data_IF_229178283768
#
_entry.id   IF_229178283768
#
_cell.length_a   1.000
_cell.length_b   1.000
_cell.length_c   1.000
_cell.angle_alpha   90.00
_cell.angle_beta   90.00
_cell.angle_gamma   90.00
#
_symmetry.space_group_name_H-M   'P 1'
#
loop_
_entity.id
_entity.type
_entity.pdbx_description
1 polymer ?
#
# COMPACT_ATOMS: atom_id res chain seq x y z
N UNK A 1 -1.30 1.24 21.63
CA UNK A 1 -0.14 2.09 20.90
C UNK A 1 0.02 2.00 19.74
N UNK A 2 -0.02 3.52 19.17
CA UNK A 2 -0.66 3.60 18.11
C UNK A 2 1.68 3.47 17.61
N UNK A 3 2.13 4.13 18.48
CA UNK A 3 3.64 4.31 17.86
C UNK A 3 4.75 2.92 17.62
N UNK A 4 3.82 1.89 18.19
CA UNK A 4 4.56 0.42 17.88
C UNK A 4 4.32 0.26 16.59
N UNK A 5 3.34 0.46 16.14
CA UNK A 5 3.08 -0.18 14.78
C UNK A 5 3.33 0.88 13.62
N UNK A 6 3.18 2.07 13.77
CA UNK A 6 4.18 3.28 13.28
C UNK A 6 5.77 2.98 13.21
N UNK A 7 6.53 3.06 14.20
CA UNK A 7 7.47 2.21 14.08
C UNK A 7 7.88 0.92 13.07
N UNK A 8 7.27 -0.16 13.48
CA UNK A 8 7.45 -1.50 13.18
C UNK A 8 7.18 -1.13 11.75
N UNK A 9 6.45 -0.34 10.79
CA UNK A 9 5.94 -0.15 9.31
C UNK A 9 7.20 0.85 8.68
N UNK A 10 7.63 1.86 9.16
CA UNK A 10 8.50 2.44 8.76
C UNK A 10 9.90 1.85 8.85
N UNK A 11 10.18 0.70 10.12
CA UNK A 11 11.54 0.13 9.57
C UNK A 11 11.70 -1.14 8.57
N UNK A 12 10.21 -1.41 7.98
CA UNK A 12 10.09 -2.13 7.19
C UNK A 12 10.02 -2.05 6.01
N UNK A 13 9.93 -0.49 5.51
CA UNK A 13 10.15 -0.03 4.73
C UNK A 13 11.10 0.62 4.37
N UNK A 14 12.06 0.98 5.12
CA UNK A 14 13.41 1.82 5.30
C UNK A 14 14.05 0.63 4.73
N UNK A 15 13.64 -0.72 5.33
CA UNK A 15 14.58 -2.57 4.90
C UNK A 15 14.32 -2.63 3.44
N UNK A 16 12.50 -2.47 3.31
CA UNK A 16 12.06 -2.65 1.64
C UNK A 16 13.39 -1.89 0.60
N UNK A 17 13.56 -0.43 1.16
CA UNK A 17 14.51 0.22 0.35
C UNK A 17 15.71 -0.09 0.43
N UNK A 18 16.36 -0.93 0.47
CA UNK A 18 17.43 -2.13 0.60
C UNK A 18 17.39 -3.15 -0.41
N UNK A 19 16.23 -3.63 -0.70
CA UNK A 19 15.67 -4.99 -1.73
C UNK A 19 16.14 -5.76 -0.50
N UNK A 20 15.72 -5.91 0.48
CA UNK A 20 15.27 -6.96 2.05
C UNK A 20 14.20 -7.66 1.52
N UNK A 21 13.90 -8.69 1.03
CA UNK A 21 12.78 -9.42 0.54
C UNK A 21 11.51 -9.78 1.87
N UNK A 22 12.51 -10.41 2.97
CA UNK A 22 12.15 -10.99 4.44
C UNK A 22 10.96 -9.12 4.69
N UNK A 23 11.57 -8.38 4.78
CA UNK A 23 10.41 -7.41 5.06
C UNK A 23 9.82 -7.13 3.88
N UNK A 24 9.79 -6.95 2.96
CA UNK A 24 8.56 -6.58 1.95
C UNK A 24 7.52 -7.36 2.52
N UNK A 25 7.70 -8.87 2.51
CA UNK A 25 6.78 -9.94 2.80
C UNK A 25 5.99 -9.47 4.36
N UNK A 26 7.05 -9.63 4.94
CA UNK A 26 6.20 -8.82 6.23
C UNK A 26 5.70 -7.65 6.43
N UNK A 27 5.70 -6.50 5.28
CA UNK A 27 5.12 -5.54 5.03
C UNK A 27 3.49 -5.75 4.56
N UNK A 28 3.61 -7.02 3.22
CA UNK A 28 2.86 -7.11 2.91
C UNK A 28 1.87 -7.82 3.84
N UNK A 29 2.20 -8.48 4.65
CA UNK A 29 1.61 -9.60 5.86
C UNK A 29 0.70 -8.15 6.54
N UNK A 30 1.15 -7.23 6.87
CA UNK A 30 1.12 -6.21 8.12
C UNK A 30 -0.13 -5.04 7.57
N UNK A 31 0.22 -5.31 5.98
CA UNK A 31 -1.17 -4.08 5.31
C UNK A 31 -1.93 -4.28 3.93
N UNK A 32 -1.75 -5.46 4.23
CA UNK A 32 -2.20 -5.80 2.14
C UNK A 32 -3.71 -6.17 2.49
N UNK A 33 -4.28 -6.31 4.17
CA UNK A 33 -5.68 -6.24 4.47
C UNK A 33 -6.44 -4.82 4.14
N UNK A 34 -5.45 -3.74 4.94
CA UNK A 34 -6.35 -2.75 4.82
C UNK A 34 -6.53 -2.13 3.34
N UNK A 35 -4.82 -2.17 2.28
CA UNK A 35 -4.93 -1.73 1.33
C UNK A 35 -5.81 -2.36 0.27
N UNK A 36 -6.20 -3.00 0.56
CA UNK A 36 -7.05 -4.35 -0.53
C UNK A 36 -8.37 -3.63 0.00
N UNK A 37 -8.76 -3.37 1.23
CA UNK A 37 -10.22 -2.86 1.47
C UNK A 37 -10.21 -1.58 0.71
N UNK A 38 -9.11 -0.69 1.01
CA UNK A 38 -9.07 0.58 -0.06
C UNK A 38 -9.26 0.70 -1.73
N UNK A 39 -8.36 -0.51 -2.13
CA UNK A 39 -8.68 -0.56 -3.47
C UNK A 39 -9.67 -1.38 -3.89
N UNK A 40 -10.92 -2.14 -3.07
CA UNK A 40 -12.22 -2.02 -2.78
C UNK A 40 -13.13 -1.31 -3.04
N UNK A 41 -12.73 -0.54 -2.16
CA UNK A 41 -13.38 0.82 -1.45
C UNK A 41 -13.81 1.48 -2.73
N UNK A 42 -12.46 1.63 -3.70
CA UNK A 42 -11.92 2.83 -4.66
C UNK A 42 -12.78 2.39 -5.96
N UNK A 43 -12.41 0.84 -6.52
CA UNK A 43 -12.51 0.04 -7.91
C UNK A 43 -14.03 -0.78 -7.81
N UNK A 44 -14.43 -1.27 -6.33
CA UNK A 44 -15.78 -1.45 -6.18
C UNK A 44 -16.04 -3.17 -7.21
N UNK A 45 -14.60 -3.70 -7.82
CA UNK A 45 -14.68 -4.66 -8.27
C UNK A 45 -13.39 -5.96 -7.46
N UNK A 46 -13.35 -6.60 -7.04
CA UNK A 46 -12.91 -7.73 -6.66
C UNK A 46 -11.60 -7.98 -7.57
N UNK A 47 -11.94 -8.06 -8.44
CA UNK A 47 -10.63 -8.85 -9.75
C UNK A 47 -9.73 -7.26 -10.39
N UNK A 48 -10.27 -6.56 -10.19
CA UNK A 48 -9.36 -4.81 -10.40
C UNK A 48 -9.05 -4.30 -9.02
N UNK A 49 -9.50 -4.75 -7.66
CA UNK A 49 -9.00 -3.81 -6.58
C UNK A 49 -7.38 -5.32 -6.08
N UNK A 50 -7.60 -6.24 -7.12
CA UNK A 50 -6.42 -6.99 -6.57
C UNK A 50 -5.04 -7.17 -7.55
N UNK A 51 -5.78 -6.92 -9.08
CA UNK A 51 -4.43 -6.10 -9.80
C UNK A 51 -3.79 -4.92 -9.53
N UNK A 52 -4.99 -3.89 -9.04
CA UNK A 52 -4.05 -2.88 -8.59
C UNK A 52 -3.30 -2.99 -7.15
N UNK A 53 -3.61 -3.90 -6.60
CA UNK A 53 -3.25 -4.14 -4.77
C UNK A 53 -1.48 -4.98 -5.64
N UNK A 54 -1.71 -5.38 -6.91
CA UNK A 54 -0.66 -5.82 -7.01
C UNK A 54 0.55 -4.75 -7.54
N UNK A 55 0.09 -3.89 -8.29
CA UNK A 55 0.96 -2.60 -9.05
C UNK A 55 1.35 -2.12 -7.58
N UNK A 56 0.60 -1.55 -7.02
CA UNK A 56 0.62 -1.38 -5.46
C UNK A 56 2.09 -1.77 -4.99
N UNK A 57 2.19 -2.89 -4.56
CA UNK A 57 3.16 -3.80 -3.90
C UNK A 57 4.27 -3.12 -4.80
N UNK A 58 3.94 -3.93 -6.07
CA UNK A 58 5.56 -3.83 -6.87
C UNK A 58 5.62 -2.02 -7.20
N UNK A 59 4.86 -0.87 -7.00
CA UNK A 59 5.16 0.26 -6.78
C UNK A 59 6.48 0.76 -5.25
N UNK A 60 5.55 0.03 -4.40
CA UNK A 60 6.14 0.03 -3.15
C UNK A 60 7.70 -0.48 -3.24
N UNK A 61 7.80 -1.57 -3.62
CA UNK A 61 9.01 -2.18 -3.98
C UNK A 61 10.01 -1.27 -4.42
N UNK A 62 9.38 -0.52 -5.42
CA UNK A 62 10.30 0.16 -6.67
C UNK A 62 10.79 1.69 -6.07
N UNK A 63 9.40 2.67 -5.20
CA UNK A 63 9.43 3.84 -4.82
C UNK A 63 9.80 3.97 -3.11
N UNK A 64 10.07 3.01 -2.20
CA UNK A 64 10.53 2.65 -0.75
C UNK A 64 11.80 3.51 -0.39
N UNK A 65 12.35 4.22 -1.32
CA UNK A 65 13.68 4.25 -0.72
C UNK A 65 13.04 6.27 -1.15
N UNK A 66 11.66 6.47 -1.39
CA UNK A 66 11.51 7.91 -1.39
C UNK A 66 10.62 8.10 -0.20
N UNK A 67 10.40 7.11 0.77
CA UNK A 67 9.60 7.27 1.67
C UNK A 67 10.00 8.54 2.99
N UNK A 68 11.07 8.63 3.33
CA UNK A 68 11.89 9.41 3.91
C UNK A 68 11.45 10.79 3.23
N UNK A 69 11.33 11.11 2.03
CA UNK A 69 11.24 12.73 1.49
C UNK A 69 9.70 13.00 1.22
N UNK A 70 8.96 12.08 1.56
CA UNK A 70 7.25 12.28 1.17
C UNK A 70 6.77 13.19 2.29
N UNK A 71 7.05 13.21 3.73
CA UNK A 71 6.22 13.93 4.66
C UNK A 71 5.66 13.50 5.60
N UNK A 72 5.57 11.93 4.71
CA UNK A 72 4.36 11.30 5.24
C UNK A 72 4.31 9.85 6.29
N UNK A 73 3.55 9.64 7.44
CA UNK A 73 3.59 8.91 7.96
C UNK A 73 3.40 7.24 6.93
N UNK A 74 4.28 6.26 7.64
CA UNK A 74 4.05 4.89 7.10
C UNK A 74 3.04 4.54 6.45
N UNK A 75 1.69 4.65 7.44
CA UNK A 75 0.16 4.17 6.89
C UNK A 75 -0.34 5.22 6.19
N UNK A 76 0.09 6.63 5.62
CA UNK A 76 -0.74 7.33 4.85
C UNK A 76 0.24 7.43 3.87
N UNK A 77 1.61 7.43 3.55
CA UNK A 77 2.40 6.92 2.71
C UNK A 77 1.83 5.18 1.60
N UNK A 78 1.84 4.62 2.56
CA UNK A 78 0.78 3.35 2.08
C UNK A 78 -0.75 3.36 1.38
N UNK A 79 -1.18 3.97 2.01
CA UNK A 79 -2.71 4.09 1.50
C UNK A 79 -2.77 5.18 0.85
N UNK A 80 -1.93 6.56 0.29
CA UNK A 80 -1.78 7.71 -1.02
C UNK A 80 -1.28 6.36 -1.65
N UNK A 81 -0.32 5.40 -1.94
CA UNK A 81 0.54 4.67 -2.88
C UNK A 81 -0.80 4.12 -3.59
N UNK A 82 -1.85 3.59 -2.91
CA UNK A 82 -2.69 2.46 -2.91
C UNK A 82 -4.21 3.35 -3.91
N UNK A 83 -4.48 4.61 -2.89
CA UNK A 83 -5.53 5.50 -3.73
C UNK A 83 -5.27 6.15 -4.87
N UNK A 84 -3.84 6.20 -5.18
CA UNK A 84 -3.28 7.16 -6.18
C UNK A 84 -3.30 6.06 -7.18
N UNK A 85 -3.12 4.88 -7.19
CA UNK A 85 -3.31 3.74 -8.03
C UNK A 85 -4.47 3.43 -8.90
N UNK A 86 -5.66 2.65 -7.40
CA UNK A 86 -6.99 2.72 -7.66
C UNK A 86 -7.85 3.77 -8.61
N UNK A 87 -7.74 4.97 -7.94
CA UNK A 87 -7.89 6.08 -8.74
C UNK A 87 -7.52 6.63 -9.94
N UNK A 88 -6.63 6.35 -10.62
CA UNK A 88 -5.96 6.06 -11.83
C UNK A 88 -6.89 5.19 -12.83
N UNK A 89 -6.75 3.57 -12.04
CA UNK A 89 -7.47 2.42 -12.60
C UNK A 89 -8.85 2.85 -13.23
N UNK A 90 -9.44 3.54 -12.00
CA UNK A 90 -11.07 3.90 -12.14
C UNK A 90 -11.57 4.49 -13.22
N UNK A 91 -10.68 5.22 -13.72
CA UNK A 91 -11.28 5.96 -15.46
C UNK A 91 -12.37 5.35 -16.08
N UNK A 92 -13.16 4.28 -15.47
CA UNK A 92 -14.40 3.59 -15.31
C UNK A 92 -14.84 2.92 -14.47
N UNK A 93 -16.19 3.30 -13.94
CA UNK A 93 -17.19 2.55 -13.33
C UNK A 93 -17.40 3.08 -11.90
N UNK A 94 -18.82 2.62 -11.72
CA UNK A 94 -19.47 3.57 -10.66
C UNK A 94 -19.99 2.67 -9.07
N UNK A 95 -20.22 3.51 -7.75
CA UNK A 95 -20.77 2.79 -6.74
C UNK A 95 -22.30 3.39 -6.70
N UNK A 96 -22.95 2.63 -5.91
CA UNK A 96 -24.15 2.98 -5.21
C UNK A 96 -24.30 4.34 -4.78
N UNK A 97 -25.31 4.30 -4.66
CA UNK A 97 -25.43 6.17 -4.06
C UNK A 97 -25.81 6.06 -2.49
N UNK A 98 -25.26 7.44 -1.94
CA UNK A 98 -25.07 7.58 -0.55
C UNK A 98 -26.26 8.47 -0.69
N UNK A 99 -27.54 8.03 0.09
CA UNK A 99 -28.52 9.32 0.38
C UNK A 99 -28.14 10.13 1.38
N UNK A 100 -27.68 11.89 0.50
CA UNK A 100 -27.26 12.96 1.61
C UNK A 100 -28.74 13.33 2.10
N UNK A 101 -28.40 13.69 3.67
CA UNK A 101 -29.40 14.30 4.34
C UNK A 101 -28.94 15.99 4.34
N UNK A 102 -29.26 16.76 4.82
CA UNK A 102 -28.66 18.08 4.88
C UNK A 102 -27.93 18.46 6.16
N UNK A 103 -26.91 17.79 6.81
CA UNK A 103 -26.52 17.81 7.73
C UNK A 103 -25.17 17.93 8.21
N UNK A 104 -24.45 18.22 9.91
CA UNK A 104 -22.77 18.31 9.78
C UNK A 104 -22.39 17.26 9.15
N UNK A 105 -22.39 16.06 9.44
CA UNK A 105 -22.59 14.44 9.54
C UNK A 105 -22.14 14.50 7.87
N UNK A 106 -23.20 14.84 7.14
CA UNK A 106 -23.05 14.50 5.91
C UNK A 106 -21.77 15.62 4.67
N UNK A 107 -21.31 16.93 5.09
CA UNK A 107 -20.42 17.08 5.17
C UNK A 107 -18.97 16.45 5.02
N UNK A 108 -18.38 15.70 5.65
CA UNK A 108 -17.62 14.86 6.20
C UNK A 108 -18.00 13.47 5.61
N UNK A 109 -18.79 12.83 5.64
CA UNK A 109 -19.17 11.95 4.58
C UNK A 109 -18.88 11.83 3.26
N UNK A 110 -19.22 13.67 2.72
CA UNK A 110 -19.35 13.97 1.33
C UNK A 110 -17.48 13.83 1.16
N UNK A 111 -17.03 14.10 1.83
CA UNK A 111 -15.43 14.59 1.59
C UNK A 111 -14.65 13.41 1.67
N UNK A 112 -15.07 12.35 2.70
CA UNK A 112 -14.96 10.58 2.44
C UNK A 112 -15.11 10.26 1.46
N UNK A 113 -16.33 10.47 0.69
CA UNK A 113 -16.71 10.11 -0.65
C UNK A 113 -15.99 10.50 -1.80
N UNK A 114 -15.13 11.93 -1.40
CA UNK A 114 -14.39 12.44 -2.55
C UNK A 114 -12.93 11.69 -2.25
N UNK A 115 -12.37 11.67 -1.46
CA UNK A 115 -11.36 10.83 -1.23
C UNK A 115 -11.38 9.61 -1.94
N UNK A 116 -11.89 8.95 -1.18
CA UNK A 116 -12.33 7.40 -1.66
C UNK A 116 -12.55 7.03 -3.24
N UNK A 117 -14.13 7.89 -3.50
CA UNK A 117 -14.60 7.67 -5.04
C UNK A 117 -14.01 8.82 -5.76
N UNK A 118 -12.78 9.42 -5.34
CA UNK A 118 -11.92 10.65 -6.62
C UNK A 118 -13.00 11.41 -7.53
N UNK A 119 -14.38 11.45 -6.69
CA UNK A 119 -15.13 11.86 -7.75
C UNK A 119 -15.22 14.11 -7.33
N UNK A 120 -15.12 14.43 -8.50
CA UNK A 120 -14.71 15.88 -8.64
C UNK A 120 -16.77 16.21 -7.44
N UNK A 121 -16.60 17.25 -7.53
CA UNK A 121 -17.56 17.98 -6.66
C UNK A 121 -19.03 17.92 -7.23
N UNK A 122 -18.95 18.01 -9.16
CA UNK A 122 -19.98 17.82 -9.96
C UNK A 122 -20.69 16.59 -9.78
N UNK A 123 -19.73 15.44 -9.42
CA UNK A 123 -19.72 13.91 -9.67
C UNK A 123 -20.44 13.49 -8.71
N UNK A 124 -20.30 14.26 -7.33
CA UNK A 124 -21.00 14.03 -5.93
C UNK A 124 -22.03 14.40 -6.03
N UNK A 125 -21.94 15.90 -6.47
CA UNK A 125 -23.80 16.28 -7.05
C UNK A 125 -24.51 15.21 -7.42
N UNK A 126 -24.03 14.99 -8.90
CA UNK A 126 -24.97 14.02 -9.41
C UNK A 126 -25.36 12.68 -8.55
N UNK A 127 -23.84 12.13 -8.23
CA UNK A 127 -24.40 10.89 -7.08
C UNK A 127 -24.99 10.99 -6.16
N UNK A 128 -25.22 12.03 -5.66
CA UNK A 128 -26.18 12.31 -4.06
C UNK A 128 -27.29 12.81 -4.16
N UNK A 129 -27.68 13.35 -5.51
CA UNK A 129 -28.64 13.94 -5.84
C UNK A 129 -28.47 15.40 -5.48
N UNK A 130 -27.62 16.48 -4.82
CA UNK A 130 -27.44 17.47 -4.61
C UNK A 130 -27.14 18.57 -5.68
N UNK A 131 -27.30 19.49 -5.55
CA UNK A 131 -26.96 20.61 -6.48
C UNK A 131 -25.19 20.73 -6.38
N UNK A 132 -24.69 20.76 -7.36
CA UNK A 132 -22.99 21.15 -7.25
C UNK A 132 -22.39 22.02 -6.33
N UNK A 133 -23.22 23.61 -6.09
CA UNK A 133 -22.86 24.29 -5.05
C UNK A 133 -23.13 23.46 -3.99
N UNK A 134 -24.07 22.84 -3.43
CA UNK A 134 -24.40 22.15 -2.13
C UNK A 134 -23.01 21.18 -1.80
N UNK A 135 -22.68 20.24 -2.96
CA UNK A 135 -21.38 19.90 -2.67
C UNK A 135 -20.26 20.16 -2.57
N UNK A 136 -19.98 21.23 -3.64
CA UNK A 136 -18.78 22.29 -2.85
C UNK A 136 -18.71 22.66 -1.59
N UNK A 137 -19.92 23.19 -1.38
CA UNK A 137 -20.39 24.03 0.42
C UNK A 137 -19.49 22.82 1.20
N UNK A 138 -20.38 21.56 0.97
CA UNK A 138 -20.01 20.40 1.96
C UNK A 138 -18.58 19.68 2.08
N UNK A 139 -18.18 20.16 1.02
CA UNK A 139 -16.73 20.03 0.54
C UNK A 139 -15.67 20.62 1.77
N UNK A 140 -15.75 21.55 1.09
CA UNK A 140 -15.42 22.91 2.00
C UNK A 140 -15.59 22.82 3.46
N UNK A 141 -16.88 22.77 4.23
CA UNK A 141 -16.97 22.42 5.04
C UNK A 141 -16.58 21.53 6.09
N UNK A 142 -16.43 20.43 5.80
CA UNK A 142 -15.97 18.77 5.24
C UNK A 142 -14.17 18.88 5.90
N UNK A 143 -13.35 19.70 5.10
CA UNK A 143 -12.26 20.05 4.78
C UNK A 143 -12.02 21.03 6.61
N UNK A 144 -12.69 22.51 6.12
CA UNK A 144 -12.71 22.61 7.79
C UNK A 144 -12.94 21.90 8.75
N UNK A 145 -13.66 21.35 8.82
CA UNK A 145 -13.83 20.77 9.77
C UNK A 145 -12.85 19.44 10.45
N UNK A 146 -12.38 18.79 9.09
CA UNK A 146 -10.61 17.64 9.59
C UNK A 146 -9.59 18.69 9.80
N UNK A 147 -9.56 20.08 9.44
CA UNK A 147 -8.40 20.67 9.64
C UNK A 147 -8.68 21.15 11.54
N UNK A 148 -10.27 21.70 11.69
CA UNK A 148 -10.62 22.53 13.04
C UNK A 148 -10.41 23.50 12.81
N UNK A 149 -11.19 24.52 13.31
CA UNK A 149 -11.73 25.80 13.00
C UNK A 149 -9.87 26.96 12.60
N UNK A 150 -8.91 25.86 11.91
CA UNK A 150 -7.73 27.15 11.77
C UNK A 150 -7.23 27.22 10.38
N UNK A 151 -7.76 26.66 9.44
CA UNK A 151 -7.72 26.50 8.17
C UNK A 151 -8.64 27.87 7.16
N UNK A 152 -8.01 28.65 7.30
CA UNK A 152 -8.47 30.00 6.57
C UNK A 152 -7.24 31.07 5.49
N UNK A 153 -6.33 29.89 4.94
CA UNK A 153 -5.43 30.41 4.49
C UNK A 153 -5.63 29.80 2.33
N UNK A 154 -5.71 30.56 1.54
CA UNK A 154 -6.15 29.83 0.33
C UNK A 154 -5.12 29.17 -0.48
N UNK A 155 -3.74 29.25 0.28
CA UNK A 155 -3.18 28.15 -0.38
C UNK A 155 -3.32 26.22 0.17
N UNK A 156 -3.74 26.72 1.63
CA UNK A 156 -4.21 25.45 2.41
C UNK A 156 -5.43 24.59 1.67
N UNK A 157 -6.21 25.59 1.20
CA UNK A 157 -7.22 25.39 0.22
C UNK A 157 -6.61 24.17 -0.88
N UNK A 158 -5.68 25.00 -1.38
CA UNK A 158 -5.42 24.63 -3.08
C UNK A 158 -4.55 23.44 -2.91
N UNK A 159 -3.83 23.03 -1.21
CA UNK A 159 -3.04 22.13 -0.99
C UNK A 159 -3.90 20.53 -0.67
N UNK A 160 -5.09 21.31 0.07
CA UNK A 160 -6.36 19.90 -0.10
C UNK A 160 -7.01 19.39 -0.93
N UNK A 161 -7.44 20.82 -2.26
CA UNK A 161 -7.96 20.20 -3.48
C UNK A 161 -7.02 19.37 -4.31
N UNK A 162 -5.92 19.68 -4.24
CA UNK A 162 -4.87 19.01 -5.15
C UNK A 162 -4.37 17.43 -4.07
N UNK A 163 -4.53 17.53 -2.91
CA UNK A 163 -4.71 16.27 -2.24
C UNK A 163 -5.58 15.28 -2.35
N UNK A 164 -6.90 16.05 -2.65
CA UNK A 164 -8.37 15.10 -3.42
C UNK A 164 -7.94 15.09 -4.46
N UNK A 165 -7.10 15.40 -5.29
CA UNK A 165 -7.29 15.81 -6.68
C UNK A 165 -8.01 16.32 -7.25
N UNK A 166 -8.89 17.13 -7.16
CA UNK A 166 -9.47 18.14 -7.80
C UNK A 166 -9.62 18.96 -8.24
N UNK A 167 -7.93 19.41 -8.15
CA UNK A 167 -6.88 20.55 -9.05
C UNK A 167 -5.90 20.14 -9.69
N UNK A 168 -5.68 20.63 -11.10
CA UNK A 168 -4.43 19.64 -11.54
C UNK A 168 -3.76 21.19 -12.00
N UNK A 169 -2.79 21.78 -11.29
CA UNK A 169 -1.64 23.17 -11.67
C UNK A 169 -0.79 23.64 -11.01
N UNK A 170 -0.59 24.93 -10.55
CA UNK A 170 0.50 25.32 -9.88
C UNK A 170 1.05 24.23 -8.76
N UNK A 171 2.10 24.19 -8.17
CA UNK A 171 2.94 23.86 -7.47
C UNK A 171 3.00 24.70 -5.53
N UNK A 172 1.80 23.41 -5.52
CA UNK A 172 1.11 23.79 -3.41
C UNK A 172 3.02 23.62 -2.91
N UNK A 173 2.87 23.68 -1.90
CA UNK A 173 3.97 23.76 -0.82
C UNK A 173 3.47 22.20 -0.72
N UNK A 174 4.49 21.41 -0.78
CA UNK A 174 4.39 19.86 -0.73
C UNK A 174 4.30 19.84 0.93
N UNK A 175 5.31 20.67 1.25
CA UNK A 175 4.68 19.84 3.38
C UNK A 175 3.27 20.61 3.36
N UNK A 176 2.58 21.34 2.85
CA UNK A 176 1.07 21.22 3.11
C UNK A 176 0.35 19.99 2.36
N UNK A 177 0.95 20.08 1.24
CA UNK A 177 0.17 19.00 0.64
C UNK A 177 0.32 17.22 1.00
N UNK A 178 1.45 17.02 1.48
CA UNK A 178 1.57 16.18 2.57
C UNK A 178 0.99 15.86 4.27
N UNK A 179 0.60 17.06 4.50
CA UNK A 179 -0.22 16.88 5.67
C UNK A 179 -1.66 17.21 5.47
N UNK A 180 -1.86 17.45 4.34
CA UNK A 180 -3.47 17.33 3.93
C UNK A 180 -3.64 15.63 3.48
N UNK A 181 -2.58 15.40 2.63
CA UNK A 181 -2.42 13.40 2.18
C UNK A 181 -2.49 12.85 3.84
N UNK A 182 -1.91 13.36 4.80
CA UNK A 182 -1.68 12.43 6.03
C UNK A 182 -3.37 12.79 6.59
N UNK A 183 -3.64 13.85 6.79
CA UNK A 183 -5.08 14.14 7.28
C UNK A 183 -6.11 13.09 6.98
N UNK A 184 -5.98 13.02 5.29
CA UNK A 184 -7.21 12.77 4.68
C UNK A 184 -6.82 10.90 4.34
N UNK A 185 -5.70 10.46 4.63
CA UNK A 185 -5.15 9.26 4.85
C UNK A 185 -5.76 8.26 5.75
N UNK A 186 -6.38 8.87 6.79
CA UNK A 186 -6.90 8.01 7.83
C UNK A 186 -8.65 7.48 7.50
N UNK A 187 -9.23 7.96 6.46
CA UNK A 187 -10.41 8.10 6.04
C UNK A 187 -10.13 6.52 5.83
N UNK A 188 -9.07 6.01 4.69
CA UNK A 188 -8.63 4.37 4.67
C UNK A 188 -8.54 3.45 6.16
N UNK A 189 -8.05 4.31 7.28
CA UNK A 189 -8.34 3.33 8.60
C UNK A 189 -9.64 3.08 9.27
N UNK A 190 -10.77 3.47 8.78
CA UNK A 190 -11.80 3.89 9.17
C UNK A 190 -12.57 2.14 8.57
N UNK A 191 -11.67 1.72 7.26
CA UNK A 191 -12.05 0.87 6.00
C UNK A 191 -12.20 -0.71 6.91
N UNK A 192 -13.15 -1.18 7.01
CA UNK A 192 -12.88 -2.85 7.02
C UNK A 192 -12.03 -3.74 6.76
N UNK A 193 -11.09 -3.97 7.16
CA UNK A 193 -10.02 -4.54 6.51
C UNK A 193 -10.59 -6.08 5.73
N UNK A 194 -9.94 -6.09 4.62
CA UNK A 194 -10.51 -7.17 3.72
C UNK A 194 -9.35 -7.89 2.92
N UNK A 195 -9.32 -9.35 3.58
CA UNK A 195 -8.30 -9.99 3.12
C UNK A 195 -7.76 -10.15 1.68
N UNK A 196 -6.67 -9.81 1.31
CA UNK A 196 -6.11 -9.87 -0.40
C UNK A 196 -6.01 -11.18 -0.91
N UNK A 197 -6.27 -11.34 -1.62
CA UNK A 197 -5.93 -12.89 -2.07
C UNK A 197 -5.10 -13.63 -2.46
N UNK A 198 -4.66 -14.92 -1.85
CA UNK A 198 -3.12 -15.45 -2.10
C UNK A 198 -2.47 -15.34 -3.62
N UNK A 199 -3.22 -15.27 -4.70
CA UNK A 199 -2.89 -15.52 -5.92
C UNK A 199 -2.39 -13.78 -6.19
N UNK A 200 -2.75 -12.58 -5.38
CA UNK A 200 -1.79 -11.50 -6.22
C UNK A 200 -0.67 -11.67 -4.98
N UNK A 201 -0.27 -12.33 -4.24
CA UNK A 201 1.18 -12.29 -3.63
C UNK A 201 1.60 -13.29 -4.45
N UNK A 202 1.42 -14.25 -4.73
CA UNK A 202 2.22 -14.99 -5.90
C UNK A 202 2.77 -14.43 -7.11
N UNK A 203 1.26 -13.46 -7.72
CA UNK A 203 2.32 -13.00 -8.67
C UNK A 203 3.13 -11.81 -8.64
N UNK A 204 2.92 -10.93 -7.36
CA UNK A 204 4.05 -10.04 -7.08
C UNK A 204 5.66 -10.64 -6.44
N UNK A 205 5.57 -11.56 -6.23
CA UNK A 205 6.93 -12.61 -5.99
C UNK A 205 7.34 -12.47 -7.54
N UNK A 206 6.56 -12.94 -7.76
CA UNK A 206 6.77 -13.59 -9.61
C UNK A 206 7.15 -12.31 -10.35
N UNK A 207 6.58 -11.47 -10.75
CA UNK A 207 6.93 -10.17 -11.13
C UNK A 207 8.14 -9.47 -10.48
N UNK A 208 8.66 -9.46 -9.13
CA UNK A 208 10.12 -8.90 -8.69
C UNK A 208 10.85 -10.27 -8.84
N UNK A 209 10.79 -10.73 -9.48
CA UNK A 209 12.02 -12.43 -9.43
C UNK A 209 11.91 -12.71 -7.83
N UNK A 210 11.09 -12.73 -6.87
CA UNK A 210 11.00 -13.60 -5.57
C UNK A 210 10.89 -14.79 -5.66
N UNK A 211 10.51 -15.10 -6.79
CA UNK A 211 10.07 -16.74 -6.57
C UNK A 211 11.07 -17.32 -6.06
N UNK A 212 10.88 -18.47 -5.08
CA UNK A 212 11.83 -19.68 -4.94
C UNK A 212 10.87 -20.51 -6.13
N UNK A 213 11.19 -21.02 -6.83
CA UNK A 213 10.66 -21.91 -7.55
C UNK A 213 9.70 -22.61 -6.62
N UNK A 214 8.24 -23.29 -6.77
CA UNK A 214 7.91 -24.15 -6.16
C UNK A 214 8.36 -25.72 -6.50
N UNK A 215 9.09 -26.01 -6.75
CA UNK A 215 9.56 -27.32 -7.84
C UNK A 215 10.93 -27.15 -7.64
N UNK A 216 11.83 -26.25 -7.27
CA UNK A 216 13.18 -26.60 -7.37
C UNK A 216 13.51 -26.98 -5.59
N UNK A 217 12.71 -27.24 -5.08
CA UNK A 217 12.66 -28.12 -4.10
C UNK A 217 12.53 -29.62 -4.30
N UNK A 218 12.77 -30.38 -4.82
CA UNK A 218 12.22 -31.96 -4.90
C UNK A 218 12.37 -32.49 -3.79
N UNK A 219 11.15 -32.89 -3.03
CA UNK A 219 10.97 -33.61 -1.81
C UNK A 219 11.53 -34.96 -1.77
N UNK A 220 12.12 -35.48 -3.05
CA UNK A 220 12.77 -36.60 -3.14
C UNK A 220 13.81 -36.46 -3.57
N UNK A 221 15.16 -34.58 -3.33
CA UNK A 221 15.98 -34.91 -3.40
C UNK A 221 16.65 -35.02 -2.34
N UNK A 222 17.60 -36.15 -2.34
CA UNK A 222 18.56 -36.57 -1.34
C UNK A 222 19.39 -35.99 -1.60
N UNK A 223 20.04 -35.39 -1.21
CA UNK A 223 21.26 -34.62 -1.07
C UNK A 223 22.47 -35.18 -1.57
N UNK A 224 23.29 -35.93 -2.19
CA UNK A 224 24.31 -36.84 -2.45
C UNK A 224 25.03 -36.90 -1.31
N UNK A 225 25.15 -38.10 -0.80
CA UNK A 225 25.42 -38.19 0.67
C UNK A 225 27.04 -38.23 1.14
N UNK A 226 28.04 -37.36 -0.61
CA UNK A 226 29.04 -37.18 -0.35
C UNK A 226 29.18 -35.73 -0.21
N UNK A 227 28.08 -34.62 0.17
CA UNK A 227 27.73 -33.17 0.02
C UNK A 227 27.55 -32.58 1.65
N UNK A 228 27.09 -34.10 2.26
CA UNK A 228 26.70 -34.06 4.00
C UNK A 228 27.84 -34.53 4.70
N UNK A 229 28.00 -34.32 6.37
CA UNK A 229 28.96 -35.23 7.10
C UNK A 229 29.44 -36.33 6.68
N UNK A 230 28.42 -37.05 6.05
CA UNK A 230 28.92 -38.58 5.54
C UNK A 230 30.05 -38.47 4.60
N UNK A 231 30.16 -37.26 3.42
CA UNK A 231 30.79 -37.07 2.55
C UNK A 231 32.39 -37.17 3.11
N UNK A 232 32.47 -36.18 3.95
CA UNK A 232 33.88 -35.70 4.93
C UNK A 232 34.10 -37.19 5.69
N UNK A 233 33.30 -37.79 6.46
CA UNK A 233 33.85 -39.07 7.07
C UNK A 233 34.19 -40.12 5.51
N UNK A 234 33.49 -39.89 4.46
CA UNK A 234 34.75 -40.91 3.58
C UNK A 234 35.49 -40.49 2.90
N UNK A 235 36.27 -38.91 2.78
CA UNK A 235 36.79 -38.65 2.47
C UNK A 235 38.22 -38.75 3.62
N UNK A 236 38.12 -38.43 4.73
CA UNK A 236 38.87 -38.77 5.73
C UNK A 236 39.25 -40.46 6.15
N UNK A 237 38.20 -41.33 5.63
CA UNK A 237 38.25 -42.80 5.42
C UNK A 237 39.60 -43.18 4.50
N UNK A 238 39.10 -42.58 3.36
CA UNK A 238 39.96 -43.37 2.12
C UNK A 238 41.51 -41.85 2.37
N UNK A 239 41.49 -41.00 3.22
CA UNK A 239 42.66 -40.79 3.34
C UNK A 239 43.45 -41.31 4.15
N UNK A 240 42.91 -42.40 5.13
CA UNK A 240 43.54 -42.87 5.91
C UNK A 240 44.30 -44.51 5.90
N UNK A 241 43.27 -44.92 4.79
CA UNK A 241 43.85 -46.25 4.14
C UNK A 241 45.12 -45.62 2.96
N UNK A 242 44.73 -44.89 2.50
CA UNK A 242 45.91 -44.02 1.19
C UNK A 242 47.28 -44.40 2.74
N UNK A 243 47.51 -43.38 3.27
CA UNK A 243 48.21 -43.27 4.11
C UNK A 243 48.63 -44.75 5.24
N UNK A 244 48.18 -45.47 5.55
CA UNK A 244 48.51 -46.74 5.53
C UNK A 244 49.14 -47.53 5.07
N UNK A 245 49.03 -47.58 3.30
CA UNK A 245 49.73 -47.78 2.39
C UNK A 245 50.67 -47.77 1.94
N UNK A 246 51.08 -46.17 2.41
CA UNK A 246 52.00 -45.69 2.11
C UNK A 246 53.51 -45.56 3.46
N UNK A 247 52.96 -45.75 4.41
CA UNK A 247 53.88 -46.03 5.41
C UNK A 247 53.79 -47.84 6.04
N UNK A 248 53.16 -48.14 5.43
CA UNK A 248 53.01 -49.66 6.08
C UNK A 248 53.97 -50.66 4.99
N UNK A 249 54.70 -50.06 4.36
CA UNK A 249 56.34 -51.09 3.27
C UNK A 249 57.57 -50.83 4.01
#
# INVERSE_FOLDING_TARGET
>A
MPDAHHKMLSDLIGRVAKADRRAFDALYQASSARLNALCLSILKDRREAEEVLEQVYIGIWKDAARFPDSGLSPTAWLAVQARDRAMRRRGALALPPVLAGGGAADALALLRAAYLEGLDYRQLADRHGISADEARHALHEGLERLAGHAADDADSVAAAEQALGLRQGEPTDSAQLADWRERLARFADDLTPVMAPARAWQRIRESLGHGVAPLSVDPLERAPWWRGTGGILALILLAAVAAWFLWGR
#
